data_IF_225216639309
#
_entry.id   IF_225216639309
#
_cell.length_a   1.000
_cell.length_b   1.000
_cell.length_c   1.000
_cell.angle_alpha   90.00
_cell.angle_beta   90.00
_cell.angle_gamma   90.00
#
_symmetry.space_group_name_H-M   'P 1'
#
loop_
_entity.id
_entity.type
_entity.pdbx_description
1 polymer ?
#
# COMPACT_ATOMS: atom_id res chain seq x y z
N UNK A 1 -8.89 64.12 -30.36
CA UNK A 1 -10.19 63.81 -30.86
C UNK A 1 -10.39 62.97 -32.23
N UNK A 2 -11.25 62.23 -31.77
CA UNK A 2 -11.75 61.12 -32.91
C UNK A 2 -11.00 59.68 -33.06
N UNK A 3 -11.40 58.78 -32.05
CA UNK A 3 -11.37 57.01 -32.34
C UNK A 3 -12.22 56.99 -34.08
N UNK A 4 -12.26 55.95 -34.21
CA UNK A 4 -13.12 54.44 -33.62
C UNK A 4 -12.67 53.09 -33.82
N UNK A 5 -12.72 52.38 -32.89
CA UNK A 5 -13.93 51.80 -32.50
C UNK A 5 -14.04 50.20 -33.90
N UNK A 6 -13.12 49.26 -33.34
CA UNK A 6 -13.64 47.83 -34.41
C UNK A 6 -13.88 46.83 -33.02
N UNK A 7 -14.81 46.39 -33.20
CA UNK A 7 -15.57 45.46 -32.72
C UNK A 7 -15.27 43.44 -32.94
N UNK A 8 -14.90 42.98 -31.81
CA UNK A 8 -13.96 41.76 -32.05
C UNK A 8 -15.68 40.85 -31.61
N UNK A 9 -16.06 40.10 -32.82
CA UNK A 9 -17.24 39.20 -32.58
C UNK A 9 -16.41 37.89 -32.12
N UNK A 10 -17.16 38.11 -31.33
CA UNK A 10 -16.27 35.73 -30.53
C UNK A 10 -17.72 34.83 -31.62
N UNK A 11 -17.36 34.12 -31.97
CA UNK A 11 -18.03 32.67 -32.29
C UNK A 11 -16.79 31.66 -32.33
N UNK A 12 -17.54 31.06 -31.05
CA UNK A 12 -17.90 29.67 -30.76
C UNK A 12 -18.01 28.31 -31.83
N UNK A 13 -17.50 27.85 -32.31
CA UNK A 13 -17.75 26.99 -33.32
C UNK A 13 -17.56 25.50 -32.87
N UNK A 14 -18.08 24.60 -32.33
CA UNK A 14 -18.03 23.37 -31.66
C UNK A 14 -18.42 22.61 -32.87
N UNK A 15 -17.87 22.40 -33.58
CA UNK A 15 -17.45 20.86 -34.42
C UNK A 15 -16.92 19.60 -33.65
N UNK A 16 -18.72 19.08 -33.24
CA UNK A 16 -18.35 17.61 -32.58
C UNK A 16 -18.17 16.90 -33.92
N UNK A 17 -16.95 15.79 -33.50
CA UNK A 17 -16.37 14.62 -34.42
C UNK A 17 -16.52 13.44 -33.17
N UNK A 18 -17.75 12.68 -33.18
CA UNK A 18 -17.71 11.53 -32.82
C UNK A 18 -17.80 10.51 -33.89
N UNK A 19 -16.56 9.42 -33.62
CA UNK A 19 -16.31 8.23 -34.72
C UNK A 19 -16.74 7.15 -33.11
N UNK A 20 -17.49 6.31 -33.33
CA UNK A 20 -17.32 5.17 -32.66
C UNK A 20 -16.43 4.05 -33.54
N UNK A 21 -15.30 4.41 -32.37
CA UNK A 21 -14.54 2.77 -32.05
C UNK A 21 -15.22 1.59 -31.52
N UNK A 22 -15.09 0.50 -32.56
CA UNK A 22 -15.74 -0.46 -32.18
C UNK A 22 -14.55 -1.33 -31.18
N UNK A 23 -15.62 -1.64 -29.95
CA UNK A 23 -14.80 -2.31 -29.03
C UNK A 23 -15.27 -3.66 -29.27
N UNK A 24 -14.00 -4.14 -29.30
CA UNK A 24 -13.67 -5.99 -29.41
C UNK A 24 -13.22 -6.27 -27.82
N UNK A 25 -14.42 -6.75 -26.98
CA UNK A 25 -14.83 -7.43 -25.89
C UNK A 25 -13.89 -8.99 -26.25
N UNK A 26 -12.42 -8.76 -26.17
CA UNK A 26 -11.76 -10.08 -25.88
C UNK A 26 -12.39 -10.92 -24.46
N UNK A 27 -13.27 -11.86 -24.48
CA UNK A 27 -13.45 -12.40 -23.18
C UNK A 27 -12.56 -13.62 -23.19
N UNK A 28 -11.79 -13.33 -22.08
CA UNK A 28 -11.26 -14.17 -21.65
C UNK A 28 -11.47 -14.72 -20.33
N UNK A 29 -12.25 -16.06 -20.38
CA UNK A 29 -13.47 -16.35 -19.57
C UNK A 29 -12.00 -17.49 -19.24
N UNK A 30 -11.33 -17.05 -18.03
CA UNK A 30 -10.62 -17.77 -17.16
C UNK A 30 -11.30 -19.36 -16.95
N UNK A 31 -10.84 -20.19 -17.57
CA UNK A 31 -11.31 -21.82 -16.81
C UNK A 31 -10.40 -22.44 -15.95
N UNK A 32 -10.82 -22.53 -14.78
CA UNK A 32 -10.09 -22.47 -13.98
C UNK A 32 -10.56 -24.12 -13.61
N UNK A 33 -9.70 -25.33 -14.96
CA UNK A 33 -9.95 -26.60 -14.04
C UNK A 33 -8.97 -27.28 -12.95
N UNK A 34 -9.46 -28.12 -12.47
CA UNK A 34 -8.90 -28.67 -11.38
C UNK A 34 -8.24 -30.25 -11.86
N UNK A 35 -6.71 -29.62 -11.71
CA UNK A 35 -5.83 -30.96 -11.38
C UNK A 35 -4.48 -30.26 -10.77
N UNK A 36 -4.28 -31.19 -9.93
CA UNK A 36 -2.96 -31.14 -8.94
C UNK A 36 -2.25 -32.16 -10.20
N UNK A 37 -1.11 -31.58 -10.33
CA UNK A 37 -0.10 -32.19 -9.92
C UNK A 37 1.28 -31.58 -9.54
N UNK A 38 1.59 -32.09 -8.11
CA UNK A 38 3.35 -31.72 -7.57
C UNK A 38 4.52 -31.85 -8.46
N UNK A 39 5.47 -30.93 -8.99
CA UNK A 39 6.39 -30.64 -9.02
C UNK A 39 6.95 -29.51 -9.41
N UNK A 40 7.57 -28.78 -8.90
CA UNK A 40 8.71 -27.56 -8.57
C UNK A 40 7.57 -26.05 -9.24
N UNK A 41 7.05 -25.58 -8.34
CA UNK A 41 6.50 -24.02 -8.80
C UNK A 41 7.48 -23.10 -8.53
N UNK A 42 7.64 -22.08 -9.03
CA UNK A 42 8.64 -21.11 -9.03
C UNK A 42 8.26 -20.71 -7.58
N UNK A 43 9.20 -20.53 -6.87
CA UNK A 43 9.59 -20.31 -5.44
C UNK A 43 9.39 -18.96 -5.72
N UNK A 44 8.10 -17.88 -6.05
CA UNK A 44 8.19 -16.51 -6.28
C UNK A 44 8.43 -15.55 -4.52
N UNK A 45 9.78 -16.21 -4.56
CA UNK A 45 10.87 -15.47 -3.32
C UNK A 45 10.58 -14.00 -3.55
N UNK A 46 10.23 -13.21 -3.84
CA UNK A 46 10.39 -11.69 -4.54
C UNK A 46 8.51 -11.16 -3.63
N UNK A 47 7.61 -12.60 -4.28
CA UNK A 47 6.42 -11.86 -3.71
C UNK A 47 5.75 -12.35 -2.60
N UNK A 48 4.97 -11.45 -1.91
CA UNK A 48 4.36 -11.76 -0.64
C UNK A 48 3.51 -12.67 -1.16
N UNK A 49 3.32 -13.53 0.18
CA UNK A 49 2.19 -14.72 -0.23
C UNK A 49 1.14 -14.13 -0.52
N UNK A 50 0.14 -14.51 -1.67
CA UNK A 50 -1.23 -13.90 -2.14
C UNK A 50 -2.47 -14.10 -0.88
N UNK A 51 -2.23 -15.11 -0.15
CA UNK A 51 -3.37 -15.32 1.29
C UNK A 51 -2.87 -13.99 2.22
N UNK A 52 -2.31 -13.24 2.03
CA UNK A 52 -1.71 -11.87 2.83
C UNK A 52 -2.42 -10.71 2.18
N UNK A 53 -2.77 -10.88 0.76
CA UNK A 53 -3.66 -10.14 0.42
C UNK A 53 -5.50 -10.08 0.33
N UNK A 54 -6.20 -9.28 0.24
CA UNK A 54 -7.66 -9.12 0.65
C UNK A 54 -8.36 -9.94 -0.74
N UNK A 55 -8.66 -11.17 -0.58
CA UNK A 55 -9.27 -12.40 -1.73
C UNK A 55 -10.48 -11.25 -3.20
N UNK A 56 -10.02 -11.59 -3.84
CA UNK A 56 -10.45 -10.98 -4.99
C UNK A 56 -12.24 -10.58 -4.53
N UNK A 57 -13.16 -9.62 -4.50
CA UNK A 57 -14.30 -9.37 -4.31
C UNK A 57 -15.64 -9.26 -5.50
N UNK A 58 -15.62 -10.09 -6.02
CA UNK A 58 -16.75 -10.54 -6.88
C UNK A 58 -18.20 -10.20 -6.69
N UNK A 59 -18.39 -8.63 -7.42
CA UNK A 59 -20.22 -8.45 -6.76
C UNK A 59 -21.01 -8.89 -8.14
N UNK A 60 -22.03 -9.11 -7.61
CA UNK A 60 -22.97 -9.22 -8.89
C UNK A 60 -23.08 -7.91 -9.43
N UNK A 61 -23.27 -8.07 -10.89
CA UNK A 61 -23.89 -6.90 -11.63
C UNK A 61 -25.48 -6.98 -11.74
N UNK A 62 -25.86 -5.62 -11.09
CA UNK A 62 -27.53 -5.38 -11.53
C UNK A 62 -28.04 -5.28 -13.01
N UNK A 63 -29.03 -6.38 -13.08
CA UNK A 63 -29.41 -5.81 -14.26
C UNK A 63 -30.50 -4.68 -14.13
N UNK A 64 -30.30 -3.88 -15.30
CA UNK A 64 -31.84 -2.81 -15.04
C UNK A 64 -32.72 -2.78 -14.39
N UNK A 65 -33.59 -4.24 -14.66
CA UNK A 65 -34.50 -4.24 -14.27
C UNK A 65 -35.02 -4.81 -13.27
N UNK A 66 -33.59 -5.33 -12.59
CA UNK A 66 -34.21 -6.87 -11.63
C UNK A 66 -34.72 -5.98 -10.25
N UNK A 67 -35.64 -6.44 -9.76
CA UNK A 67 -36.08 -5.90 -8.16
C UNK A 67 -34.74 -6.05 -7.39
N UNK A 68 -34.45 -4.99 -6.50
CA UNK A 68 -33.55 -4.73 -5.27
C UNK A 68 -33.61 -6.09 -4.54
N UNK A 69 -34.68 -5.73 -3.60
CA UNK A 69 -35.19 -7.02 -2.60
C UNK A 69 -35.43 -8.49 -2.99
N UNK A 70 -34.51 -9.16 -1.95
CA UNK A 70 -34.30 -10.64 -2.52
C UNK A 70 -33.27 -10.89 -2.81
N UNK A 71 -33.42 -11.27 -4.15
CA UNK A 71 -32.30 -11.98 -5.20
C UNK A 71 -31.16 -11.35 -5.37
N UNK A 72 -31.20 -9.83 -5.29
CA UNK A 72 -29.46 -9.28 -5.61
C UNK A 72 -29.70 -9.05 -4.57
N UNK A 73 -30.18 -8.42 -3.47
CA UNK A 73 -29.46 -8.44 -2.24
C UNK A 73 -28.94 -9.60 -1.35
N UNK A 74 -29.68 -10.71 -1.33
CA UNK A 74 -28.76 -12.06 -0.69
C UNK A 74 -27.76 -13.05 -1.62
N UNK A 75 -27.47 -12.16 -2.60
CA UNK A 75 -26.43 -12.42 -3.66
C UNK A 75 -25.33 -11.56 -3.52
N UNK A 76 -25.38 -10.35 -3.21
CA UNK A 76 -24.28 -9.73 -3.05
C UNK A 76 -23.75 -9.53 -1.53
N UNK A 77 -24.88 -10.35 -0.39
CA UNK A 77 -24.59 -10.40 0.97
C UNK A 77 -23.74 -11.89 1.22
N UNK A 78 -23.97 -13.13 0.46
CA UNK A 78 -23.53 -14.08 -0.12
C UNK A 78 -21.96 -13.81 -0.67
N UNK A 79 -21.79 -12.92 -1.30
CA UNK A 79 -20.61 -12.28 -1.89
C UNK A 79 -19.72 -11.93 -0.55
N UNK A 80 -19.98 -11.02 0.09
CA UNK A 80 -19.18 -10.31 1.25
C UNK A 80 -19.37 -11.46 1.86
N UNK A 81 -20.18 -12.25 2.70
CA UNK A 81 -20.03 -12.98 3.54
C UNK A 81 -18.73 -14.19 3.15
N UNK A 82 -18.52 -14.24 1.82
CA UNK A 82 -17.47 -15.44 1.46
C UNK A 82 -16.25 -14.94 1.00
N UNK A 83 -16.37 -13.31 0.88
CA UNK A 83 -15.20 -12.38 0.87
C UNK A 83 -14.32 -12.20 2.52
N UNK A 84 -15.38 -12.17 3.33
CA UNK A 84 -14.88 -12.13 4.73
C UNK A 84 -14.50 -12.87 5.65
N UNK A 85 -14.96 -14.31 5.21
CA UNK A 85 -14.66 -15.80 5.48
C UNK A 85 -13.39 -16.25 4.95
N UNK A 86 -13.61 -15.68 3.89
CA UNK A 86 -11.40 -15.88 2.94
C UNK A 86 -10.85 -15.43 3.71
N UNK A 87 -10.95 -14.13 3.64
CA UNK A 87 -9.98 -13.07 4.82
C UNK A 87 -9.74 -13.90 6.38
N UNK A 88 -10.52 -14.24 7.01
CA UNK A 88 -10.63 -14.63 8.28
C UNK A 88 -9.41 -15.85 8.49
N UNK A 89 -10.23 -16.75 7.20
CA UNK A 89 -8.98 -18.11 7.31
C UNK A 89 -7.51 -18.17 6.76
N UNK A 90 -7.56 -16.87 5.97
CA UNK A 90 -6.02 -16.25 5.17
C UNK A 90 -5.65 -16.07 6.71
N UNK A 91 -5.83 -15.24 7.64
CA UNK A 91 -5.11 -15.09 8.92
C UNK A 91 -5.23 -15.65 9.60
N UNK A 92 -5.75 -17.27 9.70
CA UNK A 92 -5.02 -18.25 10.20
C UNK A 92 -3.99 -18.65 9.60
N UNK A 93 -4.34 -19.53 8.79
CA UNK A 93 -3.06 -19.57 7.67
C UNK A 93 -1.86 -19.19 8.04
N UNK A 94 -1.83 -17.65 7.52
CA UNK A 94 -0.49 -16.83 7.60
C UNK A 94 -0.03 -16.47 8.79
N UNK A 95 -1.00 -16.92 9.82
CA UNK A 95 -0.43 -17.31 11.35
C UNK A 95 0.48 -18.31 11.71
N UNK A 96 -0.16 -19.65 11.44
CA UNK A 96 0.44 -20.81 11.48
C UNK A 96 1.81 -20.74 10.34
N UNK A 97 1.97 -20.46 9.43
CA UNK A 97 2.91 -20.37 8.52
C UNK A 97 4.01 -19.13 8.82
N UNK A 98 3.31 -18.12 9.46
CA UNK A 98 4.67 -17.34 10.19
C UNK A 98 5.32 -17.80 11.51
N UNK A 99 4.48 -18.88 12.21
CA UNK A 99 5.23 -19.63 13.47
C UNK A 99 6.48 -20.19 13.10
N UNK A 100 6.64 -20.62 12.39
CA UNK A 100 7.60 -21.88 11.33
C UNK A 100 8.70 -20.90 11.10
N UNK A 101 8.47 -19.52 10.63
CA UNK A 101 9.77 -18.64 10.20
C UNK A 101 9.93 -18.10 11.73
N UNK A 102 9.02 -17.56 12.36
CA UNK A 102 9.58 -17.06 13.87
C UNK A 102 9.83 -17.69 14.06
N UNK A 103 10.16 -18.97 14.53
CA UNK A 103 10.79 -20.26 15.46
C UNK A 103 12.16 -20.32 14.76
N UNK A 104 12.51 -20.47 13.39
CA UNK A 104 13.68 -20.35 12.79
C UNK A 104 14.41 -19.04 13.36
N UNK A 105 13.32 -18.00 13.35
CA UNK A 105 14.49 -16.59 13.81
C UNK A 105 14.74 -16.58 15.24
N UNK A 106 13.98 -17.46 16.05
CA UNK A 106 13.94 -17.06 16.94
C UNK A 106 15.66 -17.84 17.94
N UNK A 107 15.57 -19.28 17.29
CA UNK A 107 16.78 -20.02 17.16
C UNK A 107 17.96 -19.94 16.71
N UNK A 108 17.85 -19.34 15.62
CA UNK A 108 19.21 -19.60 14.76
C UNK A 108 19.65 -18.51 15.09
N UNK A 109 18.59 -17.26 14.82
CA UNK A 109 19.10 -15.89 15.15
C UNK A 109 19.41 -14.86 16.11
N UNK A 110 18.58 -15.57 17.16
CA UNK A 110 18.39 -14.82 18.41
C UNK A 110 17.31 -13.73 18.34
N UNK A 111 16.42 -14.07 17.53
CA UNK A 111 14.80 -13.42 17.41
C UNK A 111 15.17 -11.93 16.70
N UNK A 112 16.81 -11.78 15.98
CA UNK A 112 17.28 -10.57 15.23
C UNK A 112 16.91 -11.07 14.01
N UNK A 113 15.88 -10.44 13.26
CA UNK A 113 15.20 -10.38 11.80
C UNK A 113 15.82 -9.65 11.23
N UNK A 114 16.80 -8.68 11.67
CA UNK A 114 17.80 -8.34 10.72
C UNK A 114 19.19 -9.39 10.13
N UNK A 115 19.43 -10.32 11.23
CA UNK A 115 20.07 -11.12 11.07
C UNK A 115 19.99 -12.13 10.24
N UNK A 116 18.68 -12.77 10.12
CA UNK A 116 18.18 -13.73 9.29
C UNK A 116 18.03 -13.27 7.76
N UNK A 117 17.41 -11.85 7.60
CA UNK A 117 17.74 -11.50 6.51
C UNK A 117 18.93 -11.38 5.72
N UNK A 118 19.97 -10.79 6.51
CA UNK A 118 21.69 -10.53 5.84
C UNK A 118 22.29 -11.82 5.78
N UNK A 119 21.77 -12.79 6.34
CA UNK A 119 22.19 -14.24 6.25
C UNK A 119 21.82 -15.02 4.59
N UNK A 120 21.21 -14.43 4.34
CA UNK A 120 20.58 -15.36 3.27
C UNK A 120 19.41 -16.02 4.03
N UNK A 121 18.74 -16.33 5.08
CA UNK A 121 17.92 -17.52 5.23
C UNK A 121 16.48 -17.20 5.48
N UNK A 122 16.21 -15.52 4.87
CA UNK A 122 14.39 -15.17 4.50
C UNK A 122 14.49 -14.61 3.45
N UNK A 123 13.73 -15.40 2.36
CA UNK A 123 13.40 -14.46 1.06
C UNK A 123 11.96 -13.10 1.61
N UNK A 124 11.98 -12.52 0.39
CA UNK A 124 10.85 -11.33 0.41
C UNK A 124 9.57 -11.93 0.79
N UNK A 125 9.07 -12.81 0.13
CA UNK A 125 7.93 -13.42 0.63
C UNK A 125 7.52 -13.58 1.94
N UNK A 126 8.80 -14.81 2.78
CA UNK A 126 8.80 -14.47 4.19
C UNK A 126 8.58 -13.50 4.90
N UNK A 127 9.89 -12.46 4.61
CA UNK A 127 9.68 -11.22 5.30
C UNK A 127 8.09 -10.49 5.24
N UNK A 128 7.65 -10.38 4.09
CA UNK A 128 6.39 -9.75 3.98
C UNK A 128 5.11 -10.48 4.65
N UNK A 129 5.56 -12.14 4.51
CA UNK A 129 4.34 -12.75 5.40
C UNK A 129 4.67 -12.60 6.87
N UNK A 130 5.47 -12.45 7.60
CA UNK A 130 5.95 -12.11 8.76
C UNK A 130 5.19 -10.61 9.19
N UNK A 131 5.29 -9.83 8.47
CA UNK A 131 5.44 -8.41 8.47
C UNK A 131 3.77 -8.29 8.20
N UNK A 132 2.92 -8.84 7.29
CA UNK A 132 1.78 -8.57 7.14
C UNK A 132 1.00 -9.35 7.80
N UNK A 133 1.70 -10.45 8.76
CA UNK A 133 0.57 -11.59 9.58
C UNK A 133 0.72 -10.41 10.72
N UNK A 134 1.76 -10.01 11.22
CA UNK A 134 1.90 -9.28 12.68
C UNK A 134 1.20 -7.74 12.53
N UNK A 135 0.60 -7.65 11.40
CA UNK A 135 -0.30 -6.31 11.50
C UNK A 135 -1.92 -6.76 11.64
N UNK A 136 -2.16 -8.13 10.96
CA UNK A 136 -3.61 -8.53 10.90
C UNK A 136 -3.69 -9.29 12.42
N UNK A 137 -3.03 -9.95 12.96
CA UNK A 137 -3.67 -10.99 14.07
C UNK A 137 -3.42 -9.72 15.10
N UNK A 138 -2.71 -8.36 15.08
CA UNK A 138 -2.72 -7.05 16.36
C UNK A 138 -4.60 -6.50 16.32
N UNK A 139 -5.36 -6.49 15.01
CA UNK A 139 -5.93 -6.31 14.85
C UNK A 139 -7.34 -6.89 14.66
N UNK A 140 -7.13 -7.96 14.95
CA UNK A 140 -7.80 -9.68 15.26
C UNK A 140 -9.37 -8.96 16.50
N UNK A 141 -8.61 -8.76 17.26
CA UNK A 141 -9.23 -8.57 18.66
C UNK A 141 -10.20 -7.76 18.55
N UNK A 142 -10.12 -5.98 18.11
CA UNK A 142 -10.86 -5.43 18.09
C UNK A 142 -11.79 -5.28 16.39
N UNK A 143 -11.29 -5.95 15.67
CA UNK A 143 -12.56 -6.78 14.96
C UNK A 143 -13.38 -7.77 15.08
N UNK A 144 -13.01 -8.26 15.71
CA UNK A 144 -13.88 -9.48 16.53
C UNK A 144 -14.91 -8.75 17.09
N UNK A 145 -14.49 -7.34 17.83
CA UNK A 145 -15.17 -6.94 18.80
C UNK A 145 -16.27 -6.49 18.71
N UNK A 146 -15.84 -5.61 17.54
CA UNK A 146 -16.43 -4.43 16.44
C UNK A 146 -17.67 -5.85 16.30
N UNK A 147 -17.65 -6.89 15.52
CA UNK A 147 -18.23 -8.00 14.98
C UNK A 147 -19.10 -8.19 16.10
N UNK A 148 -18.87 -8.53 17.17
CA UNK A 148 -19.91 -9.01 18.38
C UNK A 148 -20.56 -7.83 18.17
N UNK A 149 -20.55 -6.06 18.53
CA UNK A 149 -21.15 -5.49 19.33
C UNK A 149 -22.11 -4.97 18.16
N UNK A 150 -21.26 -4.65 16.74
CA UNK A 150 -22.34 -4.59 15.49
C UNK A 150 -23.03 -5.67 15.09
N UNK A 151 -23.40 -6.87 15.52
CA UNK A 151 -24.07 -8.02 14.91
C UNK A 151 -23.80 -8.23 13.48
N UNK A 152 -24.86 -8.09 13.25
CA UNK A 152 -25.52 -7.91 11.77
C UNK A 152 -25.14 -6.29 10.40
N UNK A 153 -24.80 -5.44 11.28
CA UNK A 153 -24.87 -3.74 11.38
C UNK A 153 -23.29 -4.17 10.91
N UNK A 154 -22.29 -5.18 11.04
CA UNK A 154 -20.92 -4.86 10.81
C UNK A 154 -20.60 -4.69 9.16
N UNK A 155 -21.28 -5.06 8.27
CA UNK A 155 -21.18 -4.91 6.89
C UNK A 155 -21.03 -2.81 6.77
N UNK A 156 -21.63 -2.30 7.56
CA UNK A 156 -21.66 -0.93 7.58
C UNK A 156 -20.41 -0.11 7.93
N UNK A 157 -20.53 -0.83 9.53
CA UNK A 157 -19.02 0.13 10.15
C UNK A 157 -17.68 -0.38 9.38
N UNK A 158 -17.37 -1.53 9.10
CA UNK A 158 -16.62 -2.10 8.53
C UNK A 158 -15.80 -1.44 7.25
N UNK A 159 -17.07 -0.98 6.63
CA UNK A 159 -17.07 0.29 5.49
C UNK A 159 -16.59 1.87 5.98
N UNK A 160 -17.16 1.78 7.35
CA UNK A 160 -16.78 3.23 7.71
C UNK A 160 -15.44 2.97 8.65
N UNK A 161 -14.61 2.38 8.56
CA UNK A 161 -13.52 2.16 9.66
C UNK A 161 -12.45 1.25 8.79
N UNK A 162 -11.42 1.38 7.95
CA UNK A 162 -10.11 1.32 7.61
C UNK A 162 -9.27 0.28 8.91
N UNK A 163 -8.95 0.99 9.53
CA UNK A 163 -8.35 1.58 10.44
C UNK A 163 -7.82 -0.21 11.43
N UNK A 164 -9.70 -0.42 11.76
CA UNK A 164 -9.57 -1.57 12.37
C UNK A 164 -9.15 -3.12 11.62
N UNK A 165 -9.61 -2.57 10.29
CA UNK A 165 -10.34 -4.02 9.45
C UNK A 165 -8.55 -4.42 8.91
N UNK A 166 -8.37 -5.99 9.29
CA UNK A 166 -6.68 -6.49 9.04
C UNK A 166 -7.00 -6.61 6.96
N UNK A 167 -6.09 -6.55 6.91
CA UNK A 167 -5.66 -6.27 5.29
C UNK A 167 -5.92 -7.30 4.58
N UNK A 168 -6.27 -8.85 5.06
CA UNK A 168 -7.13 -9.37 3.98
C UNK A 168 -8.70 -9.69 4.03
N UNK A 169 -9.01 -8.81 5.09
CA UNK A 169 -10.30 -8.34 5.00
C UNK A 169 -10.44 -6.86 4.32
N UNK A 170 -9.75 -6.44 3.57
CA UNK A 170 -9.87 -4.76 3.45
C UNK A 170 -10.83 -5.13 1.78
N UNK A 171 -11.77 -4.18 1.39
CA UNK A 171 -12.08 -3.70 0.57
C UNK A 171 -11.36 -3.26 -0.86
N UNK A 172 -11.35 -3.48 -1.74
CA UNK A 172 -10.42 -2.80 -2.87
C UNK A 172 -10.86 -1.38 -2.98
N UNK A 173 -12.03 -0.85 -2.60
CA UNK A 173 -12.43 0.63 -2.43
C UNK A 173 -11.89 1.54 -1.41
N UNK A 174 -11.95 0.52 -0.49
CA UNK A 174 -11.12 0.83 1.09
C UNK A 174 -9.38 1.20 0.83
N UNK A 175 -8.97 0.37 0.33
CA UNK A 175 -7.30 0.56 -0.27
C UNK A 175 -7.22 1.51 -1.39
N UNK A 176 -7.73 1.97 -2.10
CA UNK A 176 -7.95 3.52 -2.92
C UNK A 176 -8.26 4.48 -2.43
N UNK A 177 -8.72 4.31 -1.35
CA UNK A 177 -9.58 5.67 -0.67
C UNK A 177 -8.73 5.92 0.66
N UNK A 178 -7.56 4.68 1.04
CA UNK A 178 -6.89 4.75 1.98
C UNK A 178 -5.32 5.50 1.38
N UNK A 179 -5.26 4.68 0.12
CA UNK A 179 -4.03 5.74 -1.01
C UNK A 179 -4.35 6.63 -1.11
N UNK A 180 -5.25 7.47 -1.55
CA UNK A 180 -5.96 8.83 -1.86
C UNK A 180 -6.04 9.27 -0.54
N UNK A 181 -6.19 9.01 0.43
CA UNK A 181 -6.06 10.07 1.43
C UNK A 181 -4.67 10.13 2.22
N UNK A 182 -3.75 8.93 1.91
CA UNK A 182 -2.44 9.22 2.16
C UNK A 182 -1.64 10.23 1.19
N UNK A 183 -1.44 10.01 0.10
CA UNK A 183 -1.03 11.10 -1.21
C UNK A 183 -1.67 12.30 -0.90
N UNK A 184 -2.61 12.63 -0.22
CA UNK A 184 -3.30 13.97 0.05
C UNK A 184 -2.46 14.84 0.86
N UNK A 185 -2.37 13.48 2.05
CA UNK A 185 -2.02 14.00 3.13
C UNK A 185 -0.10 14.39 2.98
N UNK A 186 0.70 13.54 2.59
CA UNK A 186 1.71 13.63 1.89
C UNK A 186 2.11 14.94 1.10
N UNK A 187 0.96 15.28 0.21
CA UNK A 187 1.28 16.19 -0.36
C UNK A 187 1.33 17.84 0.21
N UNK A 188 0.27 17.68 1.22
CA UNK A 188 0.17 18.70 2.59
C UNK A 188 1.63 18.77 3.14
N UNK A 189 1.93 17.35 3.47
CA UNK A 189 3.24 17.65 4.61
C UNK A 189 4.40 18.13 4.05
N UNK A 190 4.73 17.93 2.51
CA UNK A 190 5.69 18.49 1.41
C UNK A 190 5.93 19.65 1.74
N UNK A 191 3.95 19.93 1.04
CA UNK A 191 4.11 21.80 1.11
C UNK A 191 4.57 22.65 2.13
N UNK A 192 4.15 22.43 3.18
CA UNK A 192 4.68 22.46 4.57
C UNK A 192 6.21 22.14 5.16
N UNK A 193 7.46 21.13 4.40
CA UNK A 193 8.42 21.19 4.76
C UNK A 193 9.54 22.12 4.30
N UNK A 194 9.56 22.93 4.95
CA UNK A 194 10.62 23.97 5.30
C UNK A 194 12.33 24.10 5.51
N UNK A 195 12.31 22.82 5.94
CA UNK A 195 13.40 22.74 6.27
C UNK A 195 14.82 21.40 5.43
N UNK A 196 15.83 21.85 5.47
CA UNK A 196 16.84 21.24 4.85
C UNK A 196 16.63 19.79 5.09
N UNK A 197 16.96 19.06 3.85
CA UNK A 197 17.63 17.04 4.20
C UNK A 197 18.61 17.20 5.38
N UNK A 198 18.89 16.46 6.30
CA UNK A 198 19.64 15.67 7.43
C UNK A 198 21.39 15.78 6.18
N UNK A 199 22.43 16.25 6.67
CA UNK A 199 23.30 15.50 6.40
C UNK A 199 24.01 14.20 6.07
N UNK A 200 23.98 13.71 4.96
CA UNK A 200 24.57 12.57 4.82
C UNK A 200 25.03 11.46 5.71
N UNK A 201 24.59 10.37 5.89
CA UNK A 201 24.67 9.47 7.00
C UNK A 201 24.05 10.00 8.59
N UNK A 202 23.83 11.02 8.81
CA UNK A 202 22.86 11.46 10.04
C UNK A 202 21.96 10.25 10.88
N UNK A 203 21.76 9.64 9.58
CA UNK A 203 20.07 8.32 9.89
C UNK A 203 19.00 9.01 10.75
N UNK A 204 18.39 8.33 11.15
CA UNK A 204 17.59 8.47 11.91
C UNK A 204 17.26 9.63 13.64
N UNK A 205 18.57 9.08 14.08
CA UNK A 205 19.18 10.20 15.00
C UNK A 205 19.18 11.19 15.01
N UNK A 206 19.88 11.52 13.75
CA UNK A 206 20.13 12.96 13.48
C UNK A 206 18.88 14.13 13.50
N UNK A 207 17.41 13.33 13.08
CA UNK A 207 16.52 13.56 12.31
C UNK A 207 15.97 15.16 13.35
N UNK A 208 15.76 16.16 12.69
CA UNK A 208 14.97 17.17 13.42
C UNK A 208 13.55 16.50 13.96
N UNK A 209 12.49 17.41 14.82
CA UNK A 209 11.34 17.11 15.23
C UNK A 209 10.49 16.75 13.93
N UNK A 210 10.31 18.07 13.00
CA UNK A 210 9.62 18.15 11.75
C UNK A 210 9.91 17.34 10.96
N UNK A 211 11.20 17.11 10.82
CA UNK A 211 11.68 16.13 9.66
C UNK A 211 11.16 14.33 10.43
N UNK A 212 11.48 14.12 11.13
CA UNK A 212 10.21 13.25 11.49
C UNK A 212 8.81 13.38 11.73
N UNK A 213 8.00 14.32 11.96
CA UNK A 213 6.96 14.50 11.55
C UNK A 213 6.40 14.44 10.39
N UNK A 214 7.39 14.61 9.15
CA UNK A 214 6.72 14.71 7.41
C UNK A 214 7.20 13.29 7.47
N UNK A 215 7.88 12.48 7.66
CA UNK A 215 8.02 11.29 7.40
C UNK A 215 6.95 10.44 7.95
N UNK A 216 6.42 10.58 9.52
CA UNK A 216 5.35 10.26 9.92
C UNK A 216 4.13 10.26 9.30
N UNK A 217 3.56 11.53 8.75
CA UNK A 217 2.58 11.94 7.87
C UNK A 217 2.67 11.17 6.75
N UNK A 218 3.39 11.58 6.11
CA UNK A 218 3.66 11.18 4.21
C UNK A 218 4.06 9.74 4.07
N UNK A 219 4.07 9.20 5.20
CA UNK A 219 4.27 7.42 5.32
C UNK A 219 3.16 6.97 6.12
N UNK A 220 2.08 7.45 6.72
CA UNK A 220 0.93 7.62 7.31
C UNK A 220 1.26 6.52 8.96
N UNK A 221 2.54 6.78 9.83
CA UNK A 221 3.15 6.14 10.55
C UNK A 221 2.03 6.41 12.19
N UNK A 222 1.14 7.18 11.97
CA UNK A 222 0.31 7.64 13.39
C UNK A 222 -0.83 7.95 12.97
N UNK A 223 -1.73 7.83 13.63
CA UNK A 223 -3.61 7.89 13.43
C UNK A 223 -3.02 9.53 13.50
N UNK A 224 -4.41 10.26 12.52
CA UNK A 224 -4.86 11.12 12.80
C UNK A 224 -5.29 11.92 13.60
N UNK A 225 -6.01 11.06 14.99
CA UNK A 225 -6.23 11.30 16.51
C UNK A 225 -4.84 11.78 16.61
N UNK A 226 -4.09 11.45 16.89
CA UNK A 226 -2.50 12.21 17.76
C UNK A 226 -2.47 13.35 17.10
N UNK A 227 -3.18 14.19 15.21
CA UNK A 227 -2.69 15.36 15.32
C UNK A 227 -3.63 16.07 16.34
N UNK A 228 -4.27 16.01 16.63
CA UNK A 228 -5.78 16.65 17.35
C UNK A 228 -5.05 16.76 18.90
N UNK A 229 -4.87 15.79 19.43
CA UNK A 229 -4.32 15.14 21.19
C UNK A 229 -3.26 16.16 21.69
N UNK A 230 -2.05 16.18 20.22
CA UNK A 230 -1.13 17.49 20.58
C UNK A 230 -1.18 18.81 21.02
N UNK A 231 -1.65 19.40 21.25
CA UNK A 231 -1.87 20.60 21.68
C UNK A 231 -0.87 21.58 21.06
N UNK A 232 0.01 22.47 21.36
CA UNK A 232 1.02 23.61 20.93
C UNK A 232 2.35 22.67 20.41
N UNK A 233 1.86 21.19 19.75
CA UNK A 233 2.85 20.34 19.09
C UNK A 233 2.33 19.29 18.52
N UNK A 234 1.94 19.51 17.65
CA UNK A 234 0.66 18.39 16.87
C UNK A 234 1.35 17.05 16.78
N UNK A 235 1.14 15.67 16.90
CA UNK A 235 1.35 14.35 17.02
C UNK A 235 2.18 13.88 18.04
N UNK A 236 2.64 12.86 17.36
CA UNK A 236 3.32 11.70 18.62
C UNK A 236 4.98 12.54 19.57
N UNK A 237 4.89 12.24 20.56
CA UNK A 237 5.92 12.69 21.47
C UNK A 237 7.62 11.84 20.90
N UNK A 238 8.46 12.94 20.39
CA UNK A 238 9.30 12.68 20.02
C UNK A 238 10.38 11.59 19.97
N UNK A 239 10.12 11.04 20.99
CA UNK A 239 11.11 9.60 21.07
C UNK A 239 10.51 8.35 20.50
N UNK A 240 8.60 8.22 20.64
CA UNK A 240 7.86 7.28 20.11
C UNK A 240 8.22 7.74 18.52
N UNK A 241 7.88 8.90 17.95
CA UNK A 241 8.13 9.20 16.70
C UNK A 241 9.00 8.42 16.19
N UNK A 242 10.71 9.04 16.67
CA UNK A 242 11.74 8.44 16.55
C UNK A 242 11.60 7.18 16.30
N UNK A 243 11.37 6.33 17.41
CA UNK A 243 11.35 4.94 17.52
C UNK A 243 10.66 4.39 16.27
N UNK A 244 8.99 5.08 15.67
CA UNK A 244 8.61 4.67 14.25
C UNK A 244 8.95 4.53 13.32
N UNK A 245 9.48 5.79 13.39
CA UNK A 245 10.62 6.52 12.29
C UNK A 245 11.67 5.09 11.75
N UNK A 246 12.30 4.76 12.93
CA UNK A 246 13.42 4.12 12.83
C UNK A 246 13.39 2.36 12.39
N UNK A 247 12.24 2.17 12.96
CA UNK A 247 11.38 0.86 12.30
C UNK A 247 11.07 0.78 10.90
N UNK A 248 10.39 1.66 10.76
CA UNK A 248 10.53 2.08 9.20
C UNK A 248 11.25 2.45 8.04
N UNK A 249 12.53 2.64 8.96
CA UNK A 249 13.59 2.70 7.59
C UNK A 249 14.53 1.43 7.94
N UNK A 250 14.45 1.03 9.06
CA UNK A 250 14.93 -0.38 9.20
C UNK A 250 13.95 -1.43 8.32
N UNK A 251 12.91 -1.49 8.39
CA UNK A 251 11.90 -2.06 7.18
C UNK A 251 12.14 -1.81 5.88
N UNK A 252 12.59 -0.70 5.65
CA UNK A 252 12.43 -0.31 3.89
C UNK A 252 13.55 -0.93 3.33
N UNK A 253 14.99 -0.48 4.62
CA UNK A 253 16.62 -1.64 4.00
C UNK A 253 16.45 -2.71 4.20
N UNK A 254 15.85 -3.32 4.56
CA UNK A 254 15.40 -4.95 4.46
C UNK A 254 14.76 -5.35 3.52
N UNK A 255 13.76 -4.86 3.05
CA UNK A 255 12.79 -4.93 2.08
C UNK A 255 13.88 -4.41 0.50
N UNK A 256 14.82 -3.05 0.21
CA UNK A 256 15.37 -3.12 -0.36
C UNK A 256 16.37 -4.49 -0.74
N UNK A 257 17.16 -4.52 -0.04
CA UNK A 257 17.93 -5.71 0.07
C UNK A 257 17.45 -7.30 -0.30
N UNK A 258 16.12 -7.50 0.23
CA UNK A 258 15.35 -8.49 -0.34
C UNK A 258 14.85 -8.50 -1.92
N UNK A 259 14.06 -7.14 -2.26
CA UNK A 259 13.82 -7.15 -3.87
C UNK A 259 15.14 -7.34 -4.77
N UNK A 260 16.61 -7.09 -4.28
CA UNK A 260 17.35 -6.61 -5.35
C UNK A 260 18.03 -8.20 -5.32
N UNK A 261 17.92 -9.16 -4.51
CA UNK A 261 18.45 -10.55 -4.05
C UNK A 261 17.27 -11.31 -4.68
N UNK A 262 15.84 -11.23 -4.50
CA UNK A 262 14.77 -12.49 -4.52
C UNK A 262 14.28 -12.44 -6.11
N UNK A 263 15.29 -11.09 -7.09
CA UNK A 263 14.42 -11.07 -8.76
C UNK A 263 14.38 -9.83 -9.01
N UNK A 264 14.27 -8.72 -8.24
CA UNK A 264 14.42 -7.47 -8.84
C UNK A 264 13.18 -6.88 -8.77
N UNK A 265 12.70 -5.50 -9.11
CA UNK A 265 11.42 -5.06 -9.52
C UNK A 265 10.63 -5.74 -10.71
N UNK A 266 11.96 -6.00 -11.65
CA UNK A 266 11.25 -7.00 -12.86
C UNK A 266 9.89 -8.08 -12.75
N UNK A 267 10.43 -9.06 -11.50
CA UNK A 267 9.70 -10.28 -11.37
C UNK A 267 8.40 -10.01 -9.79
N UNK A 268 8.39 -8.95 -9.49
CA UNK A 268 7.20 -8.30 -8.57
C UNK A 268 6.40 -8.57 -8.93
N UNK A 269 4.84 -8.48 -8.62
CA UNK A 269 4.00 -8.60 -9.44
C UNK A 269 2.93 -7.39 -9.07
N UNK A 270 1.65 -6.54 -10.23
CA UNK A 270 1.58 -5.50 -10.22
C UNK A 270 1.40 -4.46 -8.84
N UNK A 271 0.54 -5.88 -8.17
CA UNK A 271 -0.28 -4.88 -6.64
C UNK A 271 0.93 -4.85 -5.74
N UNK A 272 2.18 -5.69 -5.99
CA UNK A 272 3.64 -5.93 -4.78
C UNK A 272 3.94 -4.59 -4.95
N UNK A 273 4.42 -4.06 -6.36
CA UNK A 273 5.44 -2.99 -6.56
C UNK A 273 4.66 -1.98 -6.70
N UNK A 274 2.77 -2.10 -6.54
CA UNK A 274 1.81 -0.08 -5.89
C UNK A 274 2.30 -0.49 -4.20
N UNK A 275 1.96 -1.62 -3.41
CA UNK A 275 2.40 -1.40 -2.25
C UNK A 275 3.94 -0.89 -2.13
N UNK A 276 4.75 -1.32 -2.68
CA UNK A 276 6.12 -1.13 -2.10
C UNK A 276 6.48 0.49 -2.46
N UNK A 277 5.90 0.61 -3.33
CA UNK A 277 5.90 2.08 -3.66
C UNK A 277 5.07 2.94 -2.88
N UNK A 278 4.09 3.19 -2.06
CA UNK A 278 2.89 3.62 -1.03
C UNK A 278 4.19 3.48 0.57
N UNK A 279 4.32 2.22 0.46
CA UNK A 279 5.47 1.98 1.57
C UNK A 279 6.27 2.99 1.49
N UNK A 280 7.10 3.57 0.49
CA UNK A 280 8.34 4.46 0.26
C UNK A 280 7.99 5.55 -0.17
N UNK A 281 6.69 6.40 0.02
CA UNK A 281 6.34 7.82 0.22
C UNK A 281 6.03 7.48 -1.75
N UNK A 282 6.01 7.07 -2.85
CA UNK A 282 5.87 7.40 -3.87
C UNK A 282 4.03 7.59 -4.21
N UNK A 283 4.18 8.33 -5.13
CA UNK A 283 2.50 8.33 -5.50
C UNK A 283 2.24 7.12 -6.26
N UNK A 284 0.97 6.70 -6.30
CA UNK A 284 0.82 5.52 -6.99
C UNK A 284 -0.77 5.74 -7.89
N UNK A 285 -1.53 6.88 -7.49
CA UNK A 285 -2.81 7.20 -7.63
C UNK A 285 -2.35 7.44 -9.19
N UNK A 286 -3.45 7.15 -10.34
CA UNK A 286 -3.55 7.11 -11.49
C UNK A 286 -2.18 6.90 -12.30
N UNK A 287 -1.38 6.21 -11.67
CA UNK A 287 0.11 5.61 -12.50
C UNK A 287 -0.55 4.30 -12.68
N UNK A 288 -0.03 4.41 -14.25
CA UNK A 288 0.55 2.83 -14.92
C UNK A 288 1.42 2.21 -14.24
N UNK A 289 1.70 0.52 -14.03
CA UNK A 289 2.54 0.12 -13.03
C UNK A 289 4.12 -0.11 -13.43
N UNK A 290 4.10 0.14 -14.97
CA UNK A 290 5.76 0.46 -15.54
C UNK A 290 6.12 1.63 -14.83
N UNK A 291 5.20 2.93 -14.86
CA UNK A 291 5.83 4.13 -14.28
C UNK A 291 6.23 3.74 -12.93
N UNK A 292 5.52 2.85 -12.33
CA UNK A 292 5.87 2.78 -10.90
C UNK A 292 7.13 1.47 -10.81
N UNK A 293 7.24 0.95 -11.64
CA UNK A 293 8.67 -0.01 -11.72
C UNK A 293 9.62 0.99 -12.18
N UNK A 294 9.60 1.78 -12.74
CA UNK A 294 10.57 2.77 -12.83
C UNK A 294 10.84 3.36 -11.87
N UNK A 295 10.03 4.19 -10.68
CA UNK A 295 10.20 4.67 -9.55
C UNK A 295 11.02 4.09 -8.50
N UNK A 296 10.32 2.56 -8.56
CA UNK A 296 10.81 1.81 -7.34
C UNK A 296 12.23 1.19 -7.70
N UNK A 297 12.88 1.25 -9.38
CA UNK A 297 14.12 1.56 -9.53
C UNK A 297 14.77 2.25 -9.26
N UNK A 298 14.33 3.33 -9.33
CA UNK A 298 15.05 5.06 -9.16
C UNK A 298 15.23 4.69 -7.62
N UNK A 299 14.29 4.71 -6.73
CA UNK A 299 14.46 4.42 -5.36
C UNK A 299 15.27 3.63 -5.05
N UNK A 300 15.74 2.34 -5.76
CA UNK A 300 16.33 1.37 -4.95
C UNK A 300 18.18 1.69 -5.41
N UNK A 301 18.14 2.49 -6.57
CA UNK A 301 19.37 3.40 -7.49
C UNK A 301 20.11 4.13 -6.43
N UNK A 302 18.98 5.24 -5.86
CA UNK A 302 19.42 6.18 -5.04
C UNK A 302 19.83 6.02 -3.74
N UNK A 303 19.06 4.47 -3.41
CA UNK A 303 20.04 4.38 -2.11
C UNK A 303 21.32 4.11 -1.61
N UNK A 304 21.73 3.72 -2.83
CA UNK A 304 23.35 3.48 -2.96
C UNK A 304 23.63 4.75 -2.84
N UNK A 305 23.57 6.20 -3.37
CA UNK A 305 23.89 7.21 -2.80
C UNK A 305 23.54 8.16 -2.03
N UNK A 306 22.43 7.57 -1.63
CA UNK A 306 22.13 8.71 0.28
C UNK A 306 21.20 7.51 1.05
N UNK A 307 21.07 7.84 2.66
CA UNK A 307 20.39 7.21 3.29
C UNK A 307 18.34 7.26 3.00
N UNK A 308 17.72 6.30 3.86
CA UNK A 308 16.53 6.19 3.51
C UNK A 308 15.55 7.45 3.89
N UNK A 309 16.18 7.94 4.91
CA UNK A 309 15.69 9.53 5.85
C UNK A 309 15.66 10.78 5.03
N UNK A 310 16.71 10.78 4.01
CA UNK A 310 16.78 11.68 3.03
C UNK A 310 15.81 11.28 1.84
N UNK A 311 15.74 10.52 1.28
CA UNK A 311 14.70 10.00 0.09
C UNK A 311 13.31 10.28 0.62
N UNK A 312 12.54 9.86 1.88
CA UNK A 312 11.66 10.06 2.86
C UNK A 312 11.41 11.61 2.85
N UNK A 313 12.18 12.15 2.42
CA UNK A 313 12.28 13.82 3.04
C UNK A 313 12.10 14.76 1.77
N UNK A 314 12.87 14.08 0.30
CA UNK A 314 12.55 14.13 -0.91
C UNK A 314 11.76 13.79 -1.93
N UNK A 315 11.15 14.25 -2.54
CA UNK A 315 10.54 14.19 -3.80
C UNK A 315 11.13 13.30 -5.03
N UNK A 316 10.26 12.24 -5.55
CA UNK A 316 11.18 11.55 -6.52
C UNK A 316 11.59 12.21 -7.56
N UNK A 317 12.02 13.70 -7.94
CA UNK A 317 12.09 14.36 -8.58
C UNK A 317 13.30 15.13 -8.51
N UNK A 318 13.65 15.02 -6.84
CA UNK A 318 15.02 15.44 -6.45
C UNK A 318 15.64 14.30 -5.88
N UNK A 319 15.57 12.89 -6.27
CA UNK A 319 16.33 11.78 -5.94
C UNK A 319 17.48 11.78 -6.84
N UNK A 320 19.13 11.35 -6.01
CA UNK A 320 20.04 11.50 -6.94
C UNK A 320 20.23 10.63 -8.11
N UNK A 321 19.52 9.34 -7.96
CA UNK A 321 19.07 8.70 -9.37
C UNK A 321 17.35 8.96 -9.88
N UNK A 322 17.47 9.63 -11.02
CA UNK A 322 16.08 9.51 -11.41
C UNK A 322 15.31 8.10 -12.37
N UNK A 323 13.62 8.46 -12.33
CA UNK A 323 12.85 7.18 -12.96
C UNK A 323 13.14 7.61 -14.37
N UNK A 324 14.34 6.96 -15.69
CA UNK A 324 14.46 6.95 -16.82
C UNK A 324 12.73 6.69 -17.37
N UNK A 325 12.34 7.97 -18.27
CA UNK A 325 11.48 7.59 -18.72
C UNK A 325 12.10 6.49 -20.21
N UNK A 326 11.77 5.75 -20.26
CA UNK A 326 11.94 5.06 -21.75
C UNK A 326 11.37 5.55 -23.11
#
# INVERSE_FOLDING_TARGET
MRTPSILFQSTFNLKSQFQPSLICTSSQRLLQTNTVPSTLAPTHTVNGPLSTLPAPLDLPIREPNQPFFFKYALTLGKAYARFYKTGVKNIYYNFIASRNIQTLIDEKYKSSLSSAVKSGSLSRSDFQLLRRNSHDVKRVPIFALVFLVCGEFTPLVVIAISSVVPWTCRIPKQIDSDRKKLEERRAISFRNLTIKTPADGAGVQGLQRMQLLHISWSLGLSSSMWDYIGGRLPGLPNAILKRKVAKRVEYLELDDLLIKRDGGVKDMEEEEVRMACVERGINVIGKDVHILRMHMNAWLRSREKTGVETLLLTRPAAWPSKPKML
#
